data_IF_270766494017
#
_entry.id   IF_270766494017
#
_cell.length_a   1.000
_cell.length_b   1.000
_cell.length_c   1.000
_cell.angle_alpha   90.00
_cell.angle_beta   90.00
_cell.angle_gamma   90.00
#
_symmetry.space_group_name_H-M   'P 1'
#
loop_
_entity.id
_entity.type
_entity.pdbx_description
1 polymer ?
#
# COMPACT_ATOMS: atom_id res chain seq x y z
N UNK A 1 18.00 48.37 63.68
CA UNK A 1 18.51 47.60 62.97
C UNK A 1 17.53 46.44 62.28
N UNK A 2 17.38 46.65 61.37
CA UNK A 2 16.57 45.47 60.17
C UNK A 2 17.50 46.02 58.73
N UNK A 3 18.19 45.31 58.13
CA UNK A 3 18.84 45.96 57.02
C UNK A 3 17.88 44.70 55.34
N UNK A 4 17.39 45.41 55.11
CA UNK A 4 16.66 45.12 53.85
C UNK A 4 17.63 44.01 52.92
N UNK A 5 17.55 43.22 52.69
CA UNK A 5 17.66 42.39 51.76
C UNK A 5 17.32 42.11 50.87
N UNK A 6 17.93 42.71 49.76
CA UNK A 6 17.47 43.06 47.89
C UNK A 6 17.77 41.79 47.75
N UNK A 7 16.88 40.88 47.47
CA UNK A 7 17.50 39.75 46.50
C UNK A 7 17.15 40.06 45.32
N UNK A 8 19.07 39.66 44.71
CA UNK A 8 19.21 39.97 43.31
C UNK A 8 19.09 39.09 42.26
N UNK A 9 17.69 39.10 41.55
CA UNK A 9 17.20 38.49 40.71
C UNK A 9 18.45 38.28 39.43
N UNK A 10 19.35 36.80 39.90
CA UNK A 10 20.37 36.73 38.51
C UNK A 10 19.03 35.94 37.41
N UNK A 11 19.24 37.39 36.81
CA UNK A 11 18.50 37.21 35.07
C UNK A 11 19.91 36.02 34.15
N UNK A 12 19.47 34.96 33.73
CA UNK A 12 19.87 34.30 33.06
C UNK A 12 20.35 34.54 31.18
N UNK A 13 21.68 34.60 31.37
CA UNK A 13 21.71 35.29 29.94
C UNK A 13 21.11 34.50 28.72
N UNK A 14 20.83 35.44 27.95
CA UNK A 14 20.10 34.81 26.57
C UNK A 14 21.13 35.13 25.80
N UNK A 15 21.97 34.63 24.97
CA UNK A 15 23.00 34.82 23.98
C UNK A 15 23.03 33.13 23.58
N UNK A 16 23.30 32.91 22.37
CA UNK A 16 23.61 31.52 21.44
C UNK A 16 24.67 31.21 21.49
N UNK A 17 24.69 30.24 22.86
CA UNK A 17 25.86 29.18 23.47
C UNK A 17 27.13 28.97 22.18
N UNK A 18 26.21 28.67 21.32
CA UNK A 18 26.96 27.91 20.24
C UNK A 18 27.77 28.20 19.17
N UNK A 19 27.73 29.90 19.63
CA UNK A 19 28.79 30.67 18.41
C UNK A 19 29.81 31.12 19.78
N UNK A 20 29.70 31.18 20.71
CA UNK A 20 30.56 31.28 21.48
C UNK A 20 31.88 29.94 21.92
N UNK A 21 30.93 28.80 21.52
CA UNK A 21 31.61 27.41 21.64
C UNK A 21 32.31 27.15 20.23
N UNK A 22 31.79 27.69 19.15
CA UNK A 22 32.48 27.73 18.14
C UNK A 22 34.08 28.75 17.86
N UNK A 23 33.94 29.77 18.32
CA UNK A 23 34.68 30.77 18.57
C UNK A 23 36.14 30.23 19.28
N UNK A 24 35.38 29.69 20.43
CA UNK A 24 36.64 29.33 21.54
C UNK A 24 37.32 27.91 20.63
N UNK A 25 36.44 27.15 19.90
CA UNK A 25 37.48 25.58 18.96
C UNK A 25 38.30 26.14 17.97
N UNK A 26 37.65 27.39 17.43
CA UNK A 26 38.63 27.38 15.96
C UNK A 26 39.75 28.32 16.70
N UNK A 27 39.82 28.82 17.87
CA UNK A 27 41.10 29.42 18.26
C UNK A 27 41.77 28.24 19.22
N UNK A 28 41.18 27.54 19.92
CA UNK A 28 41.92 26.02 20.47
C UNK A 28 42.80 25.74 19.61
N UNK A 29 41.82 25.18 18.38
CA UNK A 29 42.34 24.40 16.72
C UNK A 29 43.59 25.52 15.87
N UNK A 30 43.49 26.96 16.11
CA UNK A 30 44.23 27.69 15.10
C UNK A 30 43.76 27.87 13.86
N UNK A 31 41.97 27.14 13.71
CA UNK A 31 41.37 27.03 12.32
C UNK A 31 41.50 28.12 11.70
N UNK A 32 40.86 28.70 10.35
CA UNK A 32 40.84 29.84 9.45
C UNK A 32 40.11 29.58 8.14
N UNK A 33 39.59 30.01 7.64
CA UNK A 33 39.02 30.11 6.40
C UNK A 33 40.95 29.51 5.42
N UNK A 34 41.90 30.32 5.55
CA UNK A 34 42.97 29.62 5.13
C UNK A 34 43.32 28.01 5.49
N UNK A 35 42.74 27.24 6.12
CA UNK A 35 43.11 26.11 6.41
C UNK A 35 42.50 25.32 5.29
N UNK A 36 43.79 24.09 5.31
CA UNK A 36 43.19 23.04 4.30
C UNK A 36 42.36 22.09 4.50
N UNK A 37 41.42 21.56 3.72
CA UNK A 37 40.14 20.87 4.00
C UNK A 37 40.76 19.21 4.80
N UNK A 38 41.66 18.64 4.68
CA UNK A 38 42.43 17.76 5.47
C UNK A 38 42.73 17.86 6.77
N UNK A 39 43.05 19.31 7.13
CA UNK A 39 43.28 20.16 8.54
C UNK A 39 41.80 19.93 8.99
N UNK A 40 41.28 20.28 8.27
CA UNK A 40 39.69 20.56 8.46
C UNK A 40 38.53 19.18 9.15
N UNK A 41 39.14 18.05 8.68
CA UNK A 41 38.26 17.01 8.67
C UNK A 41 38.90 16.05 10.12
N UNK A 42 40.40 16.59 10.45
CA UNK A 42 41.28 15.71 11.26
C UNK A 42 39.84 16.60 12.63
N UNK A 43 39.50 17.61 12.94
CA UNK A 43 39.37 18.05 14.11
C UNK A 43 37.32 18.23 13.83
N UNK A 44 37.12 17.41 13.08
CA UNK A 44 35.51 17.03 12.85
C UNK A 44 34.91 16.09 13.59
N UNK A 45 35.50 15.56 13.94
CA UNK A 45 35.09 14.53 15.73
C UNK A 45 34.66 15.26 17.10
N UNK A 46 35.92 16.51 16.98
CA UNK A 46 35.80 16.86 18.50
C UNK A 46 34.97 17.54 18.36
N UNK A 47 34.58 18.88 16.81
CA UNK A 47 33.04 19.93 17.23
C UNK A 47 31.99 18.59 16.95
N UNK A 48 32.22 18.12 16.20
CA UNK A 48 31.24 16.68 16.47
C UNK A 48 30.55 16.48 18.06
N UNK A 49 31.47 16.62 18.60
CA UNK A 49 31.39 15.84 19.71
C UNK A 49 30.67 17.47 21.20
N UNK A 50 31.03 18.47 20.85
CA UNK A 50 30.63 19.41 21.37
C UNK A 50 29.78 19.84 21.03
N UNK A 51 28.70 19.40 19.83
CA UNK A 51 27.43 20.10 19.39
C UNK A 51 26.66 18.63 19.54
N UNK A 52 25.53 19.13 20.67
CA UNK A 52 24.98 17.81 20.91
C UNK A 52 23.50 17.66 20.06
N UNK A 53 23.11 18.76 19.48
CA UNK A 53 21.75 18.76 18.68
C UNK A 53 22.44 18.96 17.24
N UNK A 54 21.10 18.99 16.40
CA UNK A 54 21.69 19.02 15.01
C UNK A 54 21.20 20.93 14.87
N UNK A 55 20.31 21.77 15.69
CA UNK A 55 20.45 22.80 15.86
C UNK A 55 21.24 23.71 16.16
N UNK A 56 22.61 23.37 17.12
CA UNK A 56 23.65 23.55 17.24
C UNK A 56 24.24 23.68 15.82
N UNK A 57 24.52 22.17 15.20
CA UNK A 57 25.27 22.25 14.24
C UNK A 57 24.57 23.24 12.81
N UNK A 58 23.69 23.28 13.01
CA UNK A 58 22.86 24.72 11.81
C UNK A 58 23.29 26.03 12.60
N UNK A 59 23.24 26.27 13.53
CA UNK A 59 23.93 27.19 13.96
C UNK A 59 24.95 27.91 13.45
N UNK A 60 26.09 26.57 14.02
CA UNK A 60 27.11 26.83 13.19
C UNK A 60 27.17 26.85 11.83
N UNK A 61 26.96 25.98 11.49
CA UNK A 61 27.63 25.88 9.93
C UNK A 61 26.50 27.62 9.39
N UNK A 62 25.61 27.94 9.45
CA UNK A 62 25.34 29.46 9.62
C UNK A 62 26.48 30.35 9.75
N UNK A 63 26.71 30.12 11.01
CA UNK A 63 28.05 31.08 11.61
C UNK A 63 29.46 30.87 10.68
N UNK A 64 29.78 29.69 10.14
CA UNK A 64 30.97 29.55 9.77
C UNK A 64 30.45 30.34 8.09
N UNK A 65 29.97 30.11 7.36
CA UNK A 65 29.22 31.12 6.17
C UNK A 65 29.13 32.56 6.24
N UNK A 66 29.13 32.85 7.49
CA UNK A 66 28.93 34.80 7.53
C UNK A 66 30.28 35.24 7.48
N UNK A 67 30.32 36.40 7.06
CA UNK A 67 31.40 37.35 6.57
C UNK A 67 32.61 37.33 7.48
N UNK A 68 32.47 37.20 9.17
CA UNK A 68 33.50 37.13 9.70
C UNK A 68 34.05 35.75 9.98
N UNK A 69 33.39 34.36 9.31
CA UNK A 69 34.43 33.30 9.24
C UNK A 69 34.89 33.18 7.70
N UNK A 70 33.85 33.23 7.23
CA UNK A 70 33.93 33.57 5.47
C UNK A 70 34.68 31.73 5.13
N UNK A 71 34.31 30.48 5.90
CA UNK A 71 34.02 29.19 5.16
C UNK A 71 33.64 29.40 4.12
N UNK A 72 34.16 28.76 2.62
CA UNK A 72 33.42 27.82 1.62
C UNK A 72 32.79 26.78 2.24
N UNK A 73 32.22 26.30 1.57
CA UNK A 73 30.82 25.41 1.63
C UNK A 73 31.88 23.91 1.41
N UNK A 74 32.98 23.74 0.91
CA UNK A 74 33.32 22.31 0.91
C UNK A 74 34.29 22.19 2.22
N UNK A 75 34.95 23.67 2.80
CA UNK A 75 35.53 23.76 4.10
C UNK A 75 34.78 23.38 5.44
N UNK A 76 33.17 23.79 5.40
CA UNK A 76 32.11 23.75 5.68
C UNK A 76 31.67 22.30 6.16
N UNK A 77 31.52 21.56 4.85
CA UNK A 77 31.55 19.91 4.96
C UNK A 77 32.23 19.07 5.53
N UNK A 78 33.81 19.62 5.50
CA UNK A 78 35.08 18.85 5.84
C UNK A 78 35.03 19.11 7.31
N UNK A 79 34.75 20.22 8.29
CA UNK A 79 34.53 20.11 9.28
C UNK A 79 33.59 19.80 9.97
N UNK A 80 32.15 20.36 9.17
CA UNK A 80 30.78 19.78 9.91
C UNK A 80 30.12 18.64 8.59
N UNK A 81 30.37 17.83 8.81
CA UNK A 81 30.10 16.57 7.37
C UNK A 81 28.56 16.46 7.64
N UNK A 82 27.80 16.56 6.79
CA UNK A 82 26.52 16.20 6.82
C UNK A 82 25.91 14.66 6.82
N UNK A 83 25.68 14.00 8.22
CA UNK A 83 25.83 12.36 8.55
C UNK A 83 24.54 12.21 8.08
N UNK A 84 23.43 13.39 7.26
CA UNK A 84 22.05 12.70 6.71
C UNK A 84 22.43 12.24 5.19
N UNK A 85 23.64 12.12 4.88
CA UNK A 85 24.11 11.47 3.66
C UNK A 85 24.03 10.10 3.62
N UNK A 86 24.29 9.45 4.80
CA UNK A 86 23.89 7.84 4.96
C UNK A 86 22.39 7.75 4.37
N UNK A 87 22.17 6.79 3.58
CA UNK A 87 21.32 6.58 3.04
C UNK A 87 19.77 5.37 3.71
N UNK A 88 19.35 6.42 4.48
CA UNK A 88 18.67 5.70 5.58
C UNK A 88 17.06 5.29 4.77
N UNK A 89 16.77 4.09 4.82
CA UNK A 89 15.94 3.52 4.38
C UNK A 89 14.35 4.23 5.21
N UNK A 90 13.21 4.00 4.44
CA UNK A 90 11.97 4.61 5.67
C UNK A 90 11.42 4.45 7.28
N UNK A 91 12.42 3.13 7.10
CA UNK A 91 11.90 2.54 8.43
C UNK A 91 13.10 3.20 9.30
N UNK A 92 14.52 3.44 9.08
CA UNK A 92 15.76 3.80 10.03
C UNK A 92 15.62 5.22 10.31
N UNK A 93 14.96 6.04 9.21
CA UNK A 93 14.68 7.44 9.50
C UNK A 93 13.37 7.71 10.36
N UNK A 94 12.53 6.69 10.54
CA UNK A 94 11.42 6.87 11.95
C UNK A 94 11.73 6.37 12.82
N UNK A 95 12.54 5.49 12.88
CA UNK A 95 13.31 4.96 14.22
C UNK A 95 14.45 5.83 14.77
N UNK A 96 14.95 6.57 13.87
CA UNK A 96 16.24 7.82 14.23
C UNK A 96 14.71 9.10 15.01
N UNK A 97 14.24 9.13 13.98
CA UNK A 97 13.35 9.98 14.45
C UNK A 97 12.08 9.72 15.99
N UNK A 98 11.69 8.59 15.94
CA UNK A 98 11.32 7.68 17.45
C UNK A 98 12.27 7.97 18.90
N UNK A 99 13.08 7.42 17.87
CA UNK A 99 14.61 7.79 19.00
C UNK A 99 15.32 8.65 20.03
N UNK A 100 15.81 9.52 18.87
CA UNK A 100 16.63 10.69 19.11
C UNK A 100 16.02 12.00 18.34
N UNK A 101 14.88 12.11 17.69
CA UNK A 101 14.50 12.99 17.20
C UNK A 101 13.88 13.97 17.58
N UNK A 102 13.80 14.85 17.35
CA UNK A 102 12.80 16.36 17.71
C UNK A 102 11.74 16.57 16.31
N UNK A 103 10.71 17.85 16.57
CA UNK A 103 10.11 17.87 15.48
C UNK A 103 10.80 18.25 14.52
N UNK A 104 11.64 18.83 14.23
CA UNK A 104 12.15 19.23 13.35
C UNK A 104 13.19 18.10 12.53
N UNK A 105 13.50 17.16 13.31
CA UNK A 105 14.02 15.79 12.82
C UNK A 105 13.10 15.06 11.62
N UNK A 106 11.61 14.97 12.76
CA UNK A 106 10.49 14.65 11.49
C UNK A 106 9.70 15.14 10.71
N UNK A 107 10.20 16.60 10.42
CA UNK A 107 9.81 17.63 8.78
C UNK A 107 10.95 17.05 8.37
N UNK A 108 12.46 17.21 8.32
CA UNK A 108 13.28 17.31 7.13
C UNK A 108 13.01 15.34 6.72
N UNK A 109 12.74 14.77 7.71
CA UNK A 109 12.91 13.28 6.89
C UNK A 109 11.37 12.86 6.30
N UNK A 110 10.00 13.09 6.51
CA UNK A 110 9.04 13.85 6.05
C UNK A 110 9.15 14.28 4.67
N UNK A 111 9.82 15.57 4.63
CA UNK A 111 10.81 16.52 3.55
C UNK A 111 11.62 15.29 2.70
N UNK A 112 12.46 14.84 3.30
CA UNK A 112 13.08 13.88 2.13
C UNK A 112 12.52 12.89 1.32
N UNK A 113 11.24 11.85 2.62
CA UNK A 113 10.50 11.27 1.39
C UNK A 113 9.15 11.79 0.81
N UNK A 114 9.54 12.67 0.18
CA UNK A 114 8.53 13.57 -0.50
C UNK A 114 8.52 13.30 -2.16
N UNK A 115 7.93 13.92 -2.66
CA UNK A 115 7.35 13.34 -4.60
C UNK A 115 9.23 14.10 -4.76
N UNK A 116 9.49 13.57 -5.60
CA UNK A 116 11.25 14.32 -6.35
C UNK A 116 10.74 15.17 -7.35
N UNK A 117 9.31 15.13 -8.28
CA UNK A 117 9.11 16.21 -9.03
C UNK A 117 7.64 16.10 -8.98
N UNK A 118 7.20 16.51 -9.79
CA UNK A 118 5.72 17.51 -10.22
C UNK A 118 4.93 16.10 -11.34
N UNK A 119 5.36 15.01 -11.44
CA UNK A 119 4.68 13.84 -12.28
C UNK A 119 4.01 13.30 -11.44
N UNK A 120 2.95 12.80 -11.67
CA UNK A 120 1.59 12.33 -11.39
C UNK A 120 2.17 10.73 -10.57
N UNK A 121 2.84 10.09 -11.38
CA UNK A 121 2.88 8.92 -10.84
C UNK A 121 4.30 8.98 -9.62
N UNK A 122 4.46 9.85 -9.57
CA UNK A 122 6.08 10.47 -8.47
C UNK A 122 5.45 11.07 -7.22
N UNK A 123 4.26 11.99 -7.18
CA UNK A 123 3.41 12.39 -6.33
C UNK A 123 2.74 11.09 -5.58
N UNK A 124 1.93 9.94 -6.22
CA UNK A 124 1.00 8.68 -6.34
C UNK A 124 2.38 7.84 -5.05
N UNK A 125 4.21 7.72 -5.58
CA UNK A 125 4.41 7.19 -4.91
C UNK A 125 5.08 8.19 -4.13
N UNK A 126 5.59 9.11 -3.62
CA UNK A 126 5.93 10.42 -2.89
C UNK A 126 4.97 10.10 -1.65
N UNK A 127 3.64 10.66 -1.93
CA UNK A 127 2.42 10.32 -0.86
C UNK A 127 2.92 8.82 -0.12
N UNK A 128 3.31 8.06 -1.49
CA UNK A 128 2.84 6.56 -0.52
C UNK A 128 3.91 6.21 0.21
N UNK A 129 5.51 6.78 0.23
CA UNK A 129 6.58 6.93 1.50
C UNK A 129 6.38 7.79 2.50
N UNK A 130 5.48 8.66 2.23
CA UNK A 130 5.28 9.44 3.56
C UNK A 130 4.32 8.96 4.49
N UNK A 131 3.30 8.33 3.92
CA UNK A 131 2.20 7.53 4.91
C UNK A 131 2.85 6.23 5.93
N UNK A 132 3.83 5.35 4.56
CA UNK A 132 4.63 4.20 5.52
C UNK A 132 5.92 5.28 6.56
N UNK A 133 6.41 6.21 6.18
CA UNK A 133 7.04 7.08 7.48
C UNK A 133 5.97 7.33 8.72
N UNK A 134 4.85 7.60 8.16
CA UNK A 134 4.14 8.18 9.35
C UNK A 134 3.31 6.40 10.28
N UNK A 135 3.16 6.07 9.42
CA UNK A 135 2.79 4.28 10.23
C UNK A 135 4.36 4.23 10.89
N UNK A 136 5.32 3.98 10.61
CA UNK A 136 6.64 3.71 11.34
C UNK A 136 7.40 5.01 12.67
N UNK A 137 6.99 6.42 12.44
CA UNK A 137 6.66 7.04 13.37
C UNK A 137 5.87 6.80 14.31
N UNK A 138 4.59 6.49 14.31
CA UNK A 138 3.33 5.83 15.31
C UNK A 138 3.98 4.40 16.05
N UNK A 139 4.45 3.58 15.34
CA UNK A 139 4.78 2.27 15.64
C UNK A 139 6.53 2.38 16.48
N UNK A 140 6.94 3.67 16.39
CA UNK A 140 7.88 3.71 17.16
C UNK A 140 7.54 4.76 18.39
N UNK A 141 6.31 5.40 18.76
CA UNK A 141 6.13 5.63 19.91
C UNK A 141 5.28 7.05 19.97
N UNK A 142 6.33 7.71 18.70
CA UNK A 142 5.49 9.20 18.66
C UNK A 142 4.10 9.43 18.76
N UNK A 143 4.04 10.96 19.14
CA UNK A 143 2.67 11.16 19.72
C UNK A 143 2.13 11.14 18.37
N UNK A 144 0.52 10.82 17.81
CA UNK A 144 -0.49 11.45 16.69
C UNK A 144 -0.02 12.43 16.49
N UNK A 145 -0.66 13.46 17.63
CA UNK A 145 -0.90 15.01 17.66
C UNK A 145 0.49 15.42 16.46
N UNK A 146 1.60 15.10 17.33
CA UNK A 146 2.85 15.38 16.36
C UNK A 146 3.08 15.04 14.77
N UNK A 147 2.59 14.09 14.82
CA UNK A 147 2.68 13.24 13.36
C UNK A 147 1.85 13.68 12.46
N UNK A 148 0.58 14.18 13.27
CA UNK A 148 -0.99 14.72 12.09
C UNK A 148 -0.10 16.16 12.17
N UNK A 149 0.55 16.95 12.87
CA UNK A 149 1.06 18.31 12.73
C UNK A 149 2.29 18.59 11.63
N UNK A 150 3.15 17.40 11.67
CA UNK A 150 4.23 17.53 10.85
C UNK A 150 4.91 16.55 9.61
N UNK A 151 3.83 15.48 9.61
CA UNK A 151 4.17 14.61 8.85
C UNK A 151 2.87 14.21 8.14
N UNK A 152 2.34 15.35 8.31
CA UNK A 152 0.75 15.10 6.71
C UNK A 152 0.70 16.46 6.19
N UNK A 153 1.06 15.99 4.88
CA UNK A 153 0.60 16.96 3.59
C UNK A 153 -0.68 16.99 3.23
N UNK A 154 -1.55 17.83 3.66
CA UNK A 154 -2.83 17.28 3.45
C UNK A 154 -3.16 17.63 1.98
N UNK A 155 -1.95 18.78 1.61
CA UNK A 155 -2.81 18.84 -0.35
C UNK A 155 -2.33 17.75 -1.19
N UNK A 156 -0.88 17.61 -0.61
CA UNK A 156 -0.32 16.54 -1.86
C UNK A 156 -1.23 15.33 -1.45
N UNK A 157 -1.25 15.16 0.18
CA UNK A 157 -2.77 13.32 -0.08
C UNK A 157 -3.99 14.01 -1.22
N UNK A 158 -4.51 15.13 -1.10
CA UNK A 158 -5.37 15.28 -1.98
C UNK A 158 -5.09 15.27 -3.47
N UNK A 159 -4.45 15.58 -4.09
CA UNK A 159 -3.61 16.06 -5.36
C UNK A 159 -3.47 14.56 -5.39
N UNK A 160 -2.79 13.10 -5.23
CA UNK A 160 -2.79 12.31 -5.10
C UNK A 160 -4.11 11.85 -5.00
N UNK A 161 -4.64 11.88 -4.09
CA UNK A 161 -6.39 10.81 -4.35
C UNK A 161 -7.24 12.04 -5.72
N UNK A 162 -7.00 13.22 -6.29
CA UNK A 162 -7.15 13.22 -7.03
C UNK A 162 -7.24 12.57 -8.48
N UNK A 163 -5.90 12.54 -8.43
CA UNK A 163 -4.95 11.50 -9.52
C UNK A 163 -5.32 10.34 -9.72
N UNK A 164 -5.18 9.55 -8.26
CA UNK A 164 -5.92 7.94 -8.46
C UNK A 164 -7.68 8.42 -9.01
N UNK A 165 -8.03 8.68 -8.82
CA UNK A 165 -9.59 9.28 -8.95
C UNK A 165 -9.87 8.89 -10.53
N UNK A 166 -8.67 10.54 -11.04
CA UNK A 166 -9.09 10.23 -12.75
C UNK A 166 -8.46 9.01 -13.57
N UNK A 167 -7.22 8.33 -12.78
CA UNK A 167 -6.98 7.36 -13.23
C UNK A 167 -8.06 5.98 -13.38
N UNK A 168 -8.57 5.87 -12.16
CA UNK A 168 -9.63 4.69 -12.00
C UNK A 168 -11.12 5.05 -12.71
N UNK A 169 -11.26 6.71 -13.25
CA UNK A 169 -12.60 7.34 -14.11
C UNK A 169 -11.91 6.53 -15.72
N UNK A 170 -10.38 6.93 -15.96
CA UNK A 170 -10.03 6.39 -17.10
C UNK A 170 -10.16 4.95 -17.40
N UNK A 171 -9.35 4.27 -16.76
CA UNK A 171 -10.10 2.87 -16.01
C UNK A 171 -11.20 2.30 -16.36
N UNK A 172 -12.60 2.91 -15.71
CA UNK A 172 -14.19 2.65 -15.92
C UNK A 172 -14.48 3.40 -17.28
N UNK A 173 -13.78 4.21 -18.16
CA UNK A 173 -14.09 4.55 -19.55
C UNK A 173 -13.56 3.63 -20.56
N UNK A 174 -12.79 2.89 -20.39
CA UNK A 174 -12.41 1.64 -21.20
C UNK A 174 -12.88 -0.07 -20.45
N UNK A 175 -13.75 -0.08 -20.21
CA UNK A 175 -13.91 -2.06 -19.40
C UNK A 175 -13.21 -2.69 -20.32
N UNK A 176 -12.02 -3.05 -19.41
CA UNK A 176 -11.35 -4.08 -20.27
C UNK A 176 -12.26 -4.95 -20.26
N UNK A 177 -12.64 -5.49 -21.68
CA UNK A 177 -13.78 -6.45 -22.22
C UNK A 177 -13.37 -8.11 -21.33
N UNK A 178 -14.22 -8.09 -20.43
CA UNK A 178 -13.96 -9.66 -20.29
C UNK A 178 -13.28 -10.30 -21.40
N UNK A 179 -12.13 -10.91 -21.15
CA UNK A 179 -11.55 -12.69 -22.04
C UNK A 179 -12.67 -13.13 -22.42
N UNK A 180 -13.36 -13.64 -23.66
CA UNK A 180 -13.93 -14.73 -23.86
C UNK A 180 -14.05 -16.41 -22.81
N UNK A 181 -12.62 -16.28 -22.99
CA UNK A 181 -12.02 -17.75 -21.78
C UNK A 181 -12.59 -17.25 -20.91
N UNK A 182 -12.56 -15.83 -19.65
CA UNK A 182 -13.33 -15.81 -18.55
C UNK A 182 -14.38 -15.16 -18.78
N UNK A 183 -15.34 -15.33 -20.04
CA UNK A 183 -17.17 -14.99 -20.12
C UNK A 183 -17.82 -16.25 -18.97
N UNK A 184 -18.63 -15.74 -18.94
CA UNK A 184 -19.49 -16.28 -17.53
C UNK A 184 -19.97 -17.85 -17.96
N UNK A 185 -20.28 -17.99 -19.34
CA UNK A 185 -20.58 -19.11 -19.61
C UNK A 185 -19.27 -20.20 -19.65
N UNK A 186 -18.10 -19.82 -19.92
CA UNK A 186 -16.95 -20.58 -20.26
C UNK A 186 -16.31 -21.31 -18.57
N UNK A 187 -16.13 -20.27 -17.87
CA UNK A 187 -16.44 -20.71 -16.47
C UNK A 187 -17.33 -20.88 -15.78
N UNK A 188 -18.67 -20.70 -16.17
CA UNK A 188 -19.85 -21.83 -15.47
C UNK A 188 -19.23 -23.29 -15.68
N UNK A 189 -19.10 -23.63 -16.99
CA UNK A 189 -19.14 -25.22 -17.83
C UNK A 189 -17.71 -25.52 -16.88
N UNK A 190 -16.83 -24.36 -16.88
CA UNK A 190 -15.39 -25.60 -16.60
C UNK A 190 -15.33 -25.91 -14.75
N UNK A 191 -16.12 -24.73 -14.00
CA UNK A 191 -16.41 -24.97 -12.48
C UNK A 191 -17.58 -26.19 -12.49
N UNK A 192 -18.35 -26.30 -13.12
CA UNK A 192 -19.33 -27.44 -13.14
C UNK A 192 -18.52 -29.30 -13.61
N UNK A 193 -17.64 -28.85 -14.31
CA UNK A 193 -16.81 -30.40 -14.75
C UNK A 193 -15.73 -30.46 -13.77
N UNK A 194 -15.67 -29.62 -12.75
CA UNK A 194 -14.44 -29.81 -12.06
C UNK A 194 -14.57 -31.16 -11.13
N UNK A 195 -13.14 -32.15 -11.37
CA UNK A 195 -12.96 -33.21 -10.77
C UNK A 195 -12.15 -33.18 -9.24
N UNK A 196 -12.61 -32.85 -8.05
CA UNK A 196 -12.11 -32.70 -7.20
C UNK A 196 -11.02 -34.32 -6.65
N UNK A 197 -11.17 -35.34 -7.46
CA UNK A 197 -10.35 -36.38 -7.80
C UNK A 197 -8.87 -36.17 -7.76
N UNK A 198 -8.83 -35.22 -9.14
CA UNK A 198 -7.32 -34.54 -9.68
C UNK A 198 -6.71 -33.85 -9.26
N UNK A 199 -5.24 -33.98 -9.69
CA UNK A 199 -4.89 -32.57 -8.89
C UNK A 199 -5.03 -31.24 -10.15
N UNK A 200 -5.45 -30.12 -9.02
CA UNK A 200 -5.84 -29.02 -10.01
C UNK A 200 -4.75 -28.52 -10.50
N UNK A 201 -5.24 -27.53 -11.79
CA UNK A 201 -4.92 -27.15 -12.91
C UNK A 201 -4.44 -25.41 -12.21
N UNK A 202 -3.63 -24.96 -13.07
CA UNK A 202 -3.43 -23.16 -12.90
C UNK A 202 -4.87 -22.65 -13.02
N UNK A 203 -5.26 -23.05 -14.07
CA UNK A 203 -6.86 -22.81 -14.66
C UNK A 203 -7.60 -23.06 -13.25
N UNK A 204 -7.49 -23.98 -13.05
CA UNK A 204 -8.71 -24.34 -11.66
C UNK A 204 -8.67 -23.27 -10.75
N UNK A 205 -7.60 -22.99 -10.16
CA UNK A 205 -7.17 -21.85 -9.52
C UNK A 205 -7.45 -20.48 -10.01
N UNK A 206 -7.41 -20.57 -11.14
CA UNK A 206 -7.96 -18.97 -11.47
C UNK A 206 -9.38 -18.99 -11.82
N UNK A 207 -10.34 -20.17 -12.22
CA UNK A 207 -11.62 -20.13 -12.15
C UNK A 207 -12.41 -20.06 -10.90
N UNK A 208 -11.71 -20.77 -9.88
CA UNK A 208 -11.82 -20.95 -8.17
C UNK A 208 -11.60 -19.48 -7.94
N UNK A 209 -10.79 -18.34 -8.67
CA UNK A 209 -10.81 -17.39 -7.77
C UNK A 209 -11.27 -16.22 -8.32
N UNK A 210 -11.91 -16.34 -10.00
CA UNK A 210 -12.84 -15.38 -10.32
C UNK A 210 -14.54 -16.13 -9.53
N UNK A 211 -14.60 -17.77 -9.49
CA UNK A 211 -15.92 -18.18 -9.15
C UNK A 211 -15.98 -17.49 -7.26
N UNK A 212 -15.38 -17.33 -6.47
CA UNK A 212 -15.62 -16.29 -5.30
C UNK A 212 -15.02 -15.34 -5.12
N UNK A 213 -15.15 -14.85 -6.30
CA UNK A 213 -15.00 -13.21 -6.60
C UNK A 213 -13.70 -12.69 -5.33
N UNK A 214 -12.50 -13.44 -5.25
CA UNK A 214 -11.34 -12.74 -3.96
C UNK A 214 -10.25 -12.70 -5.24
N UNK A 215 -9.45 -12.04 -4.35
CA UNK A 215 -7.44 -12.00 -4.79
C UNK A 215 -7.35 -13.44 -4.76
N UNK A 216 -6.12 -13.07 -5.68
CA UNK A 216 -5.33 -14.34 -5.53
C UNK A 216 -4.47 -14.28 -4.28
N UNK A 217 -4.36 -13.44 -3.53
CA UNK A 217 -3.52 -13.80 -2.07
C UNK A 217 -4.57 -13.88 -0.46
N UNK A 218 -5.59 -13.71 -1.37
CA UNK A 218 -6.67 -14.01 -0.38
C UNK A 218 -7.02 -16.14 -0.56
N UNK A 219 -6.43 -16.32 -1.35
CA UNK A 219 -6.92 -18.29 -1.63
C UNK A 219 -6.47 -18.86 -0.76
N UNK A 220 -5.15 -18.53 -0.08
CA UNK A 220 -4.73 -19.79 1.04
C UNK A 220 -5.55 -19.14 2.42
N UNK A 221 -5.81 -17.72 2.85
CA UNK A 221 -6.60 -17.27 4.07
C UNK A 221 -8.38 -17.24 3.65
N UNK A 222 -9.16 -17.92 3.13
CA UNK A 222 -10.32 -17.77 2.86
C UNK A 222 -10.76 -18.57 3.31
N UNK A 223 -11.31 -18.59 4.53
CA UNK A 223 -12.65 -19.67 4.71
C UNK A 223 -14.41 -19.72 4.51
N UNK A 224 -14.65 -20.33 4.34
CA UNK A 224 -16.40 -20.39 4.11
C UNK A 224 -16.77 -21.42 4.95
N UNK A 225 -17.53 -21.13 5.95
CA UNK A 225 -18.34 -21.70 6.66
C UNK A 225 -20.18 -21.20 7.23
N UNK A 226 -20.65 -22.90 7.54
CA UNK A 226 -22.32 -22.74 7.37
C UNK A 226 -22.51 -22.36 9.15
N UNK A 227 -23.50 -21.26 8.95
CA UNK A 227 -24.44 -21.12 10.43
C UNK A 227 -25.27 -21.51 10.34
N UNK A 228 -25.72 -22.45 11.05
CA UNK A 228 -27.59 -22.58 11.65
C UNK A 228 -28.44 -21.69 11.92
N UNK A 229 -29.86 -21.29 11.33
CA UNK A 229 -30.29 -20.40 11.99
C UNK A 229 -30.76 -21.03 13.19
N UNK A 230 -31.10 -22.59 13.47
CA UNK A 230 -31.72 -23.10 14.19
C UNK A 230 -31.32 -23.53 15.65
N UNK A 231 -29.71 -23.52 16.08
CA UNK A 231 -29.53 -23.87 16.75
C UNK A 231 -29.28 -22.01 17.87
N UNK A 232 -30.19 -21.06 17.12
CA UNK A 232 -30.93 -19.80 18.01
C UNK A 232 -32.23 -20.34 18.59
N UNK A 233 -33.23 -21.32 18.50
CA UNK A 233 -34.18 -21.44 19.14
C UNK A 233 -34.29 -21.75 20.67
N UNK A 234 -32.49 -21.58 21.55
CA UNK A 234 -33.05 -21.12 22.79
C UNK A 234 -31.41 -20.63 23.28
N UNK A 235 -31.10 -19.64 22.35
CA UNK A 235 -30.04 -18.59 22.61
C UNK A 235 -30.63 -17.25 22.59
N UNK A 236 -30.40 -16.28 23.61
CA UNK A 236 -30.81 -15.14 24.38
C UNK A 236 -30.28 -14.29 22.42
N UNK A 237 -31.68 -13.50 21.47
CA UNK A 237 -31.29 -12.64 20.54
C UNK A 237 -30.18 -12.15 21.38
N UNK A 238 -29.60 -11.60 22.36
CA UNK A 238 -28.84 -10.59 22.14
C UNK A 238 -27.42 -10.62 22.58
N UNK A 239 -26.68 -12.09 22.24
CA UNK A 239 -26.04 -12.45 21.25
C UNK A 239 -25.49 -13.26 20.42
N UNK A 240 -26.21 -12.88 19.58
CA UNK A 240 -26.19 -12.74 18.00
C UNK A 240 -24.48 -12.18 17.27
N UNK A 241 -23.89 -12.51 17.02
CA UNK A 241 -22.73 -11.47 16.95
C UNK A 241 -23.24 -10.36 15.90
N UNK A 242 -22.93 -9.33 16.22
CA UNK A 242 -23.30 -8.05 15.42
C UNK A 242 -22.83 -8.45 13.91
N UNK A 243 -22.33 -9.25 13.14
CA UNK A 243 -21.80 -9.10 12.01
C UNK A 243 -22.94 -9.90 11.31
N UNK A 244 -23.67 -10.80 12.01
CA UNK A 244 -25.04 -11.67 11.54
C UNK A 244 -25.68 -10.98 10.65
N UNK A 245 -26.28 -11.65 9.36
CA UNK A 245 -27.60 -10.82 9.10
C UNK A 245 -28.42 -12.10 8.86
N UNK A 246 -29.81 -11.51 9.22
CA UNK A 246 -31.10 -12.55 9.20
C UNK A 246 -31.18 -12.69 7.34
N UNK A 247 -31.43 -14.18 7.18
CA UNK A 247 -31.48 -14.32 5.78
C UNK A 247 -30.37 -15.35 4.97
N UNK A 248 -29.26 -15.16 5.78
CA UNK A 248 -27.66 -15.77 5.21
C UNK A 248 -27.34 -16.85 6.25
N UNK A 249 -27.14 -18.35 5.46
CA UNK A 249 -26.36 -19.57 6.27
C UNK A 249 -25.22 -19.85 5.90
N UNK A 250 -24.74 -18.78 5.28
CA UNK A 250 -23.17 -19.24 4.43
C UNK A 250 -22.11 -17.79 4.67
N UNK A 251 -21.33 -17.84 5.13
CA UNK A 251 -20.21 -16.58 5.46
C UNK A 251 -18.83 -16.80 5.23
N UNK A 252 -18.21 -16.02 4.95
CA UNK A 252 -16.35 -16.14 4.49
C UNK A 252 -15.68 -14.98 5.65
N UNK A 253 -14.66 -15.75 6.16
CA UNK A 253 -13.98 -14.86 7.03
C UNK A 253 -11.95 -15.00 5.97
N UNK A 254 -11.41 -13.85 6.59
CA UNK A 254 -9.84 -14.21 5.95
C UNK A 254 -9.46 -13.74 4.54
N UNK A 255 -10.33 -12.72 4.20
CA UNK A 255 -10.21 -11.64 3.61
C UNK A 255 -9.24 -10.47 3.99
N UNK A 256 -8.44 -9.83 3.12
CA UNK A 256 -7.65 -8.64 3.68
C UNK A 256 -8.12 -7.44 3.57
N UNK A 257 -8.97 -6.89 3.39
CA UNK A 257 -9.81 -5.80 3.19
C UNK A 257 -10.46 -5.07 4.42
N UNK A 258 -11.20 -5.85 5.61
CA UNK A 258 -11.62 -5.73 6.85
C UNK A 258 -10.22 -6.07 7.56
N UNK A 259 -10.82 -6.01 8.77
CA UNK A 259 -9.89 -6.61 10.03
C UNK A 259 -9.47 -8.11 10.19
N UNK A 260 -9.68 -8.87 8.71
CA UNK A 260 -9.55 -10.01 8.45
C UNK A 260 -10.73 -10.86 9.53
N UNK A 261 -11.09 -10.38 10.78
CA UNK A 261 -12.65 -10.86 11.62
C UNK A 261 -13.63 -10.80 11.47
N UNK A 262 -14.26 -9.92 10.36
CA UNK A 262 -15.23 -9.57 10.19
C UNK A 262 -16.30 -10.58 9.49
N UNK A 263 -16.93 -11.52 9.68
CA UNK A 263 -17.79 -12.31 8.59
C UNK A 263 -18.47 -11.85 7.43
N UNK A 264 -18.46 -12.09 6.35
CA UNK A 264 -19.29 -11.66 5.16
C UNK A 264 -19.90 -12.59 4.55
N UNK A 265 -21.39 -11.99 4.01
CA UNK A 265 -22.30 -12.89 3.35
C UNK A 265 -21.46 -13.86 2.32
N UNK A 266 -21.79 -14.80 1.81
CA UNK A 266 -20.78 -15.54 0.95
C UNK A 266 -21.82 -15.31 -0.51
N UNK A 267 -21.36 -14.57 -1.29
CA UNK A 267 -21.89 -15.05 -2.85
C UNK A 267 -21.60 -14.91 -3.67
N UNK A 268 -21.27 -15.81 -4.64
CA UNK A 268 -20.33 -16.91 -5.52
C UNK A 268 -21.38 -16.95 -7.35
N UNK A 269 -20.29 -17.41 -7.86
CA UNK A 269 -20.51 -17.53 -9.35
C UNK A 269 -21.56 -19.28 -8.78
N UNK A 270 -20.55 -19.90 -7.90
CA UNK A 270 -20.98 -21.73 -7.48
C UNK A 270 -22.36 -21.17 -6.41
N UNK A 271 -23.21 -21.77 -7.17
CA UNK A 271 -25.27 -21.68 -6.09
C UNK A 271 -24.74 -22.28 -5.00
N UNK A 272 -24.20 -23.40 -5.00
CA UNK A 272 -23.90 -24.73 -3.80
C UNK A 272 -22.82 -24.08 -2.68
N UNK A 273 -22.97 -23.61 -1.62
CA UNK A 273 -22.13 -23.28 -0.96
C UNK A 273 -20.94 -24.26 -0.03
N UNK A 274 -21.94 -25.87 -0.42
CA UNK A 274 -20.82 -26.66 0.15
C UNK A 274 -20.17 -27.27 -1.00
N UNK A 275 -20.14 -27.06 -2.24
CA UNK A 275 -19.45 -27.26 -3.34
C UNK A 275 -18.44 -26.01 -3.32
N UNK A 276 -18.89 -25.07 -3.26
CA UNK A 276 -17.87 -23.52 -3.54
C UNK A 276 -16.99 -24.23 -2.26
N UNK A 277 -16.72 -24.54 -1.21
CA UNK A 277 -16.06 -24.95 0.16
C UNK A 277 -15.35 -25.98 -0.75
N UNK A 278 -15.96 -27.17 -1.03
CA UNK A 278 -15.26 -27.99 -1.71
C UNK A 278 -13.48 -27.80 -2.41
N UNK A 279 -14.50 -26.92 -3.55
CA UNK A 279 -13.40 -26.24 -4.64
C UNK A 279 -12.53 -25.54 -4.02
N UNK A 280 -12.43 -24.78 -3.05
CA UNK A 280 -11.52 -24.32 -2.35
C UNK A 280 -10.92 -24.94 -1.53
N UNK A 281 -11.01 -25.68 -1.27
CA UNK A 281 -10.37 -26.41 0.26
C UNK A 281 -9.39 -27.84 -1.07
N UNK A 282 -9.66 -28.21 -1.81
CA UNK A 282 -9.15 -28.35 -3.03
C UNK A 282 -8.15 -28.34 -3.41
N UNK A 283 -8.03 -26.77 -3.29
CA UNK A 283 -7.21 -25.65 -3.97
C UNK A 283 -6.13 -25.96 -3.03
N UNK A 284 -6.45 -25.43 -2.03
CA UNK A 284 -5.61 -25.33 -0.75
C UNK A 284 -4.99 -26.38 -0.56
N UNK A 285 -5.50 -27.35 -0.24
CA UNK A 285 -4.77 -28.73 0.15
C UNK A 285 -3.66 -29.05 -0.69
N UNK A 286 -3.91 -28.91 -2.10
CA UNK A 286 -2.86 -29.01 -3.32
C UNK A 286 -2.10 -27.69 -2.71
N UNK A 287 -1.64 -26.77 -2.59
CA UNK A 287 -1.29 -25.71 -2.41
C UNK A 287 -0.18 -25.89 -1.16
N UNK A 288 -0.97 -26.38 -0.07
CA UNK A 288 -0.08 -26.82 1.03
C UNK A 288 0.60 -28.12 0.93
N UNK A 289 0.12 -29.16 -0.16
CA UNK A 289 0.51 -30.35 -0.32
C UNK A 289 2.45 -29.78 -1.36
N UNK A 290 2.25 -28.65 -2.07
CA UNK A 290 2.97 -28.18 -2.82
C UNK A 290 3.00 -28.79 -4.44
N UNK A 291 1.81 -28.96 -4.64
CA UNK A 291 1.60 -30.09 -5.81
C UNK A 291 0.99 -28.54 -6.80
N UNK A 292 0.36 -28.26 -5.82
CA UNK A 292 0.18 -26.47 -7.30
C UNK A 292 0.94 -25.41 -6.71
N UNK A 293 1.18 -24.62 -7.44
CA UNK A 293 2.06 -23.43 -7.29
C UNK A 293 1.07 -22.35 -6.50
N UNK A 294 1.66 -21.66 -5.31
CA UNK A 294 0.67 -20.76 -4.45
C UNK A 294 0.94 -19.36 -5.82
N UNK A 295 -0.28 -18.46 -5.66
CA UNK A 295 -0.67 -17.54 -6.51
C UNK A 295 0.39 -16.32 -6.26
N UNK A 296 0.78 -16.32 -4.66
CA UNK A 296 1.42 -15.19 -4.14
C UNK A 296 3.04 -15.52 -3.98
N UNK A 297 3.09 -16.75 -3.55
CA UNK A 297 4.14 -17.51 -2.92
C UNK A 297 5.21 -18.37 -4.22
N UNK A 298 6.38 -17.63 -4.18
CA UNK A 298 7.26 -19.21 -4.89
C UNK A 298 7.52 -20.46 -3.60
N UNK A 299 8.18 -21.76 -4.66
CA UNK A 299 8.52 -22.68 -3.66
C UNK A 299 9.44 -22.62 -2.79
N UNK A 300 10.50 -21.24 -2.82
CA UNK A 300 11.37 -20.51 -2.03
C UNK A 300 10.75 -19.98 -0.68
N UNK A 301 9.62 -19.99 -1.03
CA UNK A 301 8.83 -18.71 0.35
C UNK A 301 8.81 -17.51 -0.05
N UNK A 302 9.28 -16.69 -1.44
CA UNK A 302 9.62 -15.52 -1.77
C UNK A 302 8.32 -15.02 -2.34
N UNK A 303 7.84 -13.55 -1.66
CA UNK A 303 6.93 -13.15 -2.34
C UNK A 303 6.32 -12.99 -3.59
N UNK A 304 6.08 -13.27 -4.61
CA UNK A 304 6.28 -13.38 -6.04
C UNK A 304 5.23 -13.69 -6.86
N UNK A 305 4.37 -12.45 -7.38
CA UNK A 305 3.32 -13.23 -8.51
C UNK A 305 3.60 -13.62 -9.55
N UNK A 306 4.66 -13.31 -10.08
CA UNK A 306 4.88 -13.56 -11.36
C UNK A 306 4.70 -14.39 -12.16
N UNK A 307 4.87 -15.95 -11.29
CA UNK A 307 4.71 -17.11 -11.63
C UNK A 307 2.96 -17.20 -12.17
N UNK A 308 2.14 -16.91 -11.87
CA UNK A 308 0.55 -16.58 -11.88
C UNK A 308 0.64 -15.79 -12.88
N UNK A 309 1.03 -14.40 -12.99
CA UNK A 309 0.95 -13.19 -14.00
C UNK A 309 1.11 -13.84 -14.89
N UNK A 310 2.20 -14.70 -15.13
CA UNK A 310 3.11 -14.78 -16.28
C UNK A 310 2.33 -16.13 -17.11
N UNK A 311 1.46 -16.64 -16.29
CA UNK A 311 0.57 -17.71 -16.74
C UNK A 311 -0.84 -16.96 -17.55
N UNK A 312 -1.55 -16.19 -16.62
CA UNK A 312 -2.46 -15.18 -16.85
C UNK A 312 -2.07 -14.50 -18.36
N UNK A 313 -0.95 -13.67 -18.66
CA UNK A 313 -0.82 -13.12 -20.02
C UNK A 313 -0.77 -13.98 -20.98
N UNK A 314 -0.47 -14.97 -20.84
CA UNK A 314 -0.43 -16.05 -22.25
C UNK A 314 -2.00 -16.31 -22.42
N UNK A 315 -2.07 -16.67 -24.25
CA UNK A 315 -3.01 -16.87 -24.57
C UNK A 315 -3.83 -18.27 -23.60
N UNK A 316 -5.23 -18.54 -23.38
CA UNK A 316 -5.97 -18.04 -23.78
C UNK A 316 -6.93 -16.68 -23.42
N UNK A 317 -5.72 -16.66 -22.28
CA UNK A 317 -6.01 -15.82 -20.70
C UNK A 317 -6.27 -13.95 -21.22
N UNK A 318 -5.10 -13.61 -22.03
CA UNK A 318 -4.76 -12.72 -21.94
C UNK A 318 -5.26 -11.39 -20.52
N UNK A 319 -4.72 -12.09 -19.81
CA UNK A 319 -5.41 -10.60 -18.53
C UNK A 319 -4.24 -10.90 -17.16
N UNK A 320 -4.67 -10.09 -16.31
CA UNK A 320 -3.98 -10.22 -15.22
C UNK A 320 -4.24 -10.23 -13.77
N UNK A 321 -3.75 -11.01 -12.90
CA UNK A 321 -4.41 -11.73 -11.43
C UNK A 321 -5.70 -10.49 -11.20
N UNK A 322 -5.25 -9.44 -11.25
CA UNK A 322 -6.02 -8.51 -10.22
C UNK A 322 -7.17 -8.59 -10.97
N UNK A 323 -7.89 -8.64 -12.12
CA UNK A 323 -8.55 -8.35 -13.05
C UNK A 323 -9.60 -9.82 -12.65
N UNK A 324 -9.09 -10.83 -12.02
CA UNK A 324 -9.78 -11.76 -11.84
C UNK A 324 -11.04 -12.07 -11.03
N UNK A 325 -10.70 -10.92 -9.75
CA UNK A 325 -11.85 -10.93 -8.95
C UNK A 325 -13.03 -9.69 -9.60
N UNK A 326 -12.54 -9.23 -10.25
CA UNK A 326 -13.64 -7.86 -11.22
C UNK A 326 -14.74 -8.95 -12.28
N UNK A 327 -13.63 -9.98 -12.89
CA UNK A 327 -14.77 -10.91 -13.61
C UNK A 327 -15.39 -11.50 -12.57
N UNK A 328 -14.91 -12.01 -11.65
CA UNK A 328 -16.04 -12.83 -10.46
C UNK A 328 -17.37 -12.32 -10.05
N UNK A 329 -16.91 -10.95 -9.41
CA UNK A 329 -18.19 -10.48 -8.81
C UNK A 329 -19.15 -10.18 -9.88
N UNK A 330 -18.72 -9.39 -11.01
CA UNK A 330 -19.82 -9.19 -12.12
C UNK A 330 -20.61 -10.36 -12.06
N UNK A 331 -19.95 -11.44 -12.38
CA UNK A 331 -20.23 -13.13 -12.79
C UNK A 331 -21.35 -13.51 -11.79
N UNK A 332 -21.00 -13.49 -10.72
CA UNK A 332 -21.80 -13.78 -9.70
C UNK A 332 -22.69 -12.80 -9.35
N UNK A 333 -22.43 -11.40 -9.38
CA UNK A 333 -23.92 -10.68 -9.85
C UNK A 333 -24.87 -10.78 -10.51
N UNK A 334 -24.65 -11.48 -11.65
CA UNK A 334 -25.12 -11.80 -13.14
C UNK A 334 -26.07 -13.54 -12.78
N UNK A 335 -25.19 -13.88 -12.12
CA UNK A 335 -26.08 -15.53 -11.86
C UNK A 335 -27.11 -15.37 -10.53
N UNK A 336 -26.89 -14.17 -9.64
CA UNK A 336 -28.09 -14.16 -8.73
C UNK A 336 -29.04 -13.15 -8.91
N UNK A 337 -29.10 -12.19 -10.08
CA UNK A 337 -29.74 -11.13 -10.56
C UNK A 337 -31.52 -11.98 -10.96
N UNK A 338 -31.39 -13.07 -11.45
CA UNK A 338 -32.57 -13.48 -12.40
C UNK A 338 -32.96 -12.81 -13.33
N UNK A 339 -34.08 -12.71 -13.83
CA UNK A 339 -34.52 -12.34 -15.15
C UNK A 339 -35.05 -10.80 -14.71
N UNK A 340 -34.22 -10.08 -15.28
CA UNK A 340 -34.31 -8.46 -15.58
C UNK A 340 -34.04 -8.12 -14.36
N UNK A 341 -32.97 -7.77 -13.96
CA UNK A 341 -32.57 -7.50 -12.44
C UNK A 341 -32.48 -5.56 -12.61
N UNK A 342 -32.85 -5.25 -11.12
CA UNK A 342 -32.80 -3.55 -11.49
C UNK A 342 -31.14 -2.96 -11.21
N UNK A 343 -30.85 -2.42 -11.46
CA UNK A 343 -29.98 -1.62 -11.63
C UNK A 343 -29.18 -1.81 -9.91
N UNK A 344 -30.22 -1.38 -9.32
CA UNK A 344 -29.94 -1.46 -7.90
C UNK A 344 -30.03 -2.53 -7.03
N UNK A 345 -30.47 -3.32 -7.82
CA UNK A 345 -30.46 -4.37 -7.42
C UNK A 345 -29.08 -5.30 -7.19
N UNK A 346 -28.66 -5.03 -8.70
CA UNK A 346 -27.09 -5.43 -9.22
C UNK A 346 -26.21 -4.94 -8.24
N UNK A 347 -26.28 -3.26 -8.19
CA UNK A 347 -25.25 -2.77 -7.13
C UNK A 347 -25.26 -3.49 -6.21
N UNK A 348 -26.19 -4.07 -5.47
CA UNK A 348 -26.44 -4.25 -4.18
C UNK A 348 -25.30 -5.86 -3.85
N UNK A 349 -25.56 -6.82 -5.24
CA UNK A 349 -25.21 -7.67 -5.42
C UNK A 349 -23.36 -7.71 -5.62
N UNK A 350 -23.19 -6.85 -6.10
CA UNK A 350 -21.97 -6.62 -7.01
C UNK A 350 -21.23 -6.66 -5.24
N UNK A 351 -21.63 -5.56 -4.27
CA UNK A 351 -21.36 -5.36 -3.30
C UNK A 351 -21.30 -6.81 -2.42
N UNK A 352 -22.54 -7.33 -2.49
CA UNK A 352 -21.75 -8.18 -1.37
C UNK A 352 -20.81 -9.15 -1.83
N UNK A 353 -20.44 -9.77 -3.71
CA UNK A 353 -19.77 -10.33 -3.89
C UNK A 353 -18.18 -9.87 -3.79
N UNK A 354 -18.11 -8.63 -3.88
CA UNK A 354 -17.08 -7.59 -3.49
C UNK A 354 -16.40 -7.72 -1.81
N UNK A 355 -17.51 -8.01 -1.03
CA UNK A 355 -17.33 -7.81 0.21
C UNK A 355 -16.77 -6.65 0.93
N UNK A 356 -17.40 -5.76 0.70
CA UNK A 356 -17.14 -3.90 0.85
C UNK A 356 -18.63 -3.69 2.00
N UNK A 357 -17.88 -2.96 2.84
CA UNK A 357 -19.20 -2.25 3.71
C UNK A 357 -19.03 -0.71 3.52
N UNK A 358 -18.35 0.04 2.75
CA UNK A 358 -19.39 1.02 2.22
C UNK A 358 -19.66 1.34 0.98
N UNK A 359 -20.30 2.43 1.02
CA UNK A 359 -21.49 3.17 -0.22
C UNK A 359 -21.09 3.54 -0.75
N UNK A 360 -19.02 3.74 -0.78
CA UNK A 360 -18.24 4.73 -2.37
C UNK A 360 -18.87 3.69 -3.84
N UNK A 361 -19.64 3.36 -4.22
CA UNK A 361 -20.22 3.24 -5.70
C UNK A 361 -21.27 4.13 -5.72
N UNK A 362 -19.88 5.48 -5.92
CA UNK A 362 -20.69 6.43 -6.87
C UNK A 362 -20.01 6.68 -8.05
N UNK A 363 -19.57 5.40 -8.39
CA UNK A 363 -18.95 5.41 -9.86
C UNK A 363 -20.28 5.08 -10.96
N UNK A 364 -20.62 5.92 -11.47
CA UNK A 364 -22.20 5.95 -12.07
C UNK A 364 -22.07 4.69 -13.05
N UNK A 365 -23.42 4.29 -12.74
CA UNK A 365 -24.36 3.57 -14.16
C UNK A 365 -23.60 3.20 -15.52
N UNK A 366 -22.68 2.82 -15.63
CA UNK A 366 -21.99 2.39 -16.51
C UNK A 366 -22.21 0.70 -16.50
N UNK A 367 -23.46 -0.07 -16.09
CA UNK A 367 -23.55 -1.10 -15.74
C UNK A 367 -24.20 -1.82 -17.18
N UNK A 368 -24.95 -1.18 -18.21
CA UNK A 368 -25.93 -1.78 -18.83
C UNK A 368 -25.39 -2.20 -20.41
N UNK A 369 -24.19 -1.84 -20.71
CA UNK A 369 -23.66 -2.52 -22.08
C UNK A 369 -22.41 -3.50 -21.60
N UNK A 370 -22.45 -4.50 -21.84
CA UNK A 370 -21.13 -5.49 -21.81
C UNK A 370 -21.78 -6.95 -22.19
N UNK A 371 -21.41 -7.39 -23.16
CA UNK A 371 -22.37 -8.65 -23.85
C UNK A 371 -23.11 -8.66 -23.91
N UNK A 372 -23.97 -7.68 -25.58
CA UNK A 372 -24.88 -8.46 -26.34
C UNK A 372 -23.90 -9.65 -27.08
N UNK A 373 -24.84 -10.73 -27.11
CA UNK A 373 -23.70 -11.82 -27.78
C UNK A 373 -23.45 -11.75 -29.05
N UNK A 374 -22.34 -11.74 -29.75
CA UNK A 374 -21.60 -12.01 -30.22
C UNK A 374 -21.55 -13.31 -30.77
N UNK A 375 -22.16 -14.21 -31.03
CA UNK A 375 -22.82 -15.49 -31.58
C UNK A 375 -22.08 -15.46 -32.67
N UNK A 376 -20.81 -16.07 -33.13
CA UNK A 376 -21.20 -16.33 -34.59
C UNK A 376 -20.85 -15.76 -36.23
N UNK A 377 -19.69 -15.87 -36.04
CA UNK A 377 -19.05 -16.27 -37.31
C UNK A 377 -17.36 -16.05 -38.04
N UNK A 378 -16.81 -17.23 -38.16
CA UNK A 378 -15.59 -17.76 -38.41
C UNK A 378 -14.95 -16.78 -39.12
N UNK A 379 -13.27 -17.34 -39.51
CA UNK A 379 -12.67 -16.27 -39.78
C UNK A 379 -12.00 -15.42 -40.93
N UNK A 380 -11.00 -14.89 -41.49
CA UNK A 380 -10.21 -14.10 -42.40
C UNK A 380 -10.36 -12.62 -42.20
N UNK A 381 -9.70 -11.76 -41.57
CA UNK A 381 -8.21 -11.92 -42.80
C UNK A 381 -7.23 -11.06 -42.35
N UNK A 382 -5.93 -11.13 -42.21
CA UNK A 382 -4.72 -10.24 -42.24
C UNK A 382 -4.67 -8.90 -42.42
N UNK A 383 -3.91 -8.03 -41.16
CA UNK A 383 -2.84 -7.29 -41.42
C UNK A 383 -2.12 -6.78 -40.56
N UNK A 384 -0.44 -6.99 -40.86
CA UNK A 384 0.12 -7.18 -39.72
C UNK A 384 0.33 -5.56 -39.93
N UNK A 385 1.16 -4.94 -38.50
CA UNK A 385 1.85 -3.81 -38.73
C UNK A 385 2.99 -4.18 -37.50
N UNK A 386 4.00 -4.43 -37.29
CA UNK A 386 5.19 -4.39 -37.10
C UNK A 386 5.01 -3.29 -35.74
N UNK A 387 5.27 -3.46 -34.46
CA UNK A 387 5.90 -2.47 -33.69
C UNK A 387 6.29 -3.33 -32.75
N UNK A 388 7.95 -3.36 -32.68
CA UNK A 388 9.20 -3.34 -32.00
C UNK A 388 9.16 -2.29 -31.06
N UNK A 389 9.06 -2.96 -29.88
CA UNK A 389 9.76 -1.49 -29.31
C UNK A 389 10.10 -2.30 -27.48
N UNK A 390 11.46 -2.31 -27.86
CA UNK A 390 11.69 -2.71 -26.35
C UNK A 390 11.35 -1.99 -25.52
N UNK A 391 11.25 -2.33 -23.69
CA UNK A 391 11.91 -2.01 -22.76
C UNK A 391 11.84 -3.40 -21.56
N UNK A 392 12.50 -3.53 -21.47
CA UNK A 392 13.42 -4.06 -19.94
C UNK A 392 13.37 -3.38 -19.04
N UNK A 393 12.01 -2.76 -18.60
CA UNK A 393 13.06 -1.57 -17.33
C UNK A 393 11.38 -2.04 -16.61
N UNK A 394 10.51 -1.84 -16.86
CA UNK A 394 9.00 -1.58 -16.47
C UNK A 394 8.08 -2.43 -14.76
N UNK A 395 9.30 -3.64 -14.84
CA UNK A 395 8.76 -4.35 -14.04
C UNK A 395 8.58 -4.04 -12.49
N UNK A 396 9.78 -3.17 -11.97
CA UNK A 396 9.67 -3.16 -10.61
C UNK A 396 9.23 -1.74 -9.72
N UNK A 397 8.32 -1.56 -10.92
CA UNK A 397 7.91 -0.22 -10.38
C UNK A 397 5.93 -0.14 -10.07
N UNK A 398 5.71 -1.68 -10.63
CA UNK A 398 4.29 -1.94 -9.86
C UNK A 398 4.04 -2.59 -8.90
N UNK A 399 4.96 -2.89 -8.11
CA UNK A 399 4.74 -3.32 -6.74
C UNK A 399 5.15 -1.97 -5.85
N UNK A 400 5.12 -0.97 -5.82
CA UNK A 400 5.22 0.13 -5.10
C UNK A 400 4.10 0.69 -4.55
N UNK A 401 2.56 0.69 -5.44
CA UNK A 401 1.93 1.10 -5.87
C UNK A 401 0.62 0.31 -4.57
N UNK A 402 1.06 -0.47 -4.24
CA UNK A 402 0.16 -1.62 -3.36
C UNK A 402 0.23 -1.09 -1.88
N UNK A 403 0.43 0.13 -1.47
CA UNK A 403 0.16 0.90 -0.25
C UNK A 403 -0.74 1.87 0.19
N UNK A 404 -1.31 2.26 -0.65
CA UNK A 404 -2.61 3.10 -0.34
C UNK A 404 -4.12 2.84 -0.57
N UNK A 405 -4.33 1.99 0.32
CA UNK A 405 -6.08 1.72 0.44
C UNK A 405 -6.24 1.54 1.92
N UNK A 406 -5.82 2.68 2.83
CA UNK A 406 -5.59 2.48 4.08
C UNK A 406 -5.82 1.83 4.88
#
# INVERSE_FOLDING_TARGET
>A
MATKATALKTRKPKTNNYVSILEQFLEKCNLSASSIPEQLSEHAPELDALLPDWMARRCVKVALAKPKHSFSKEKIEALLPDKRKKNLTIEGRAEYCAKAGDFVNIIANHWAVSPKNKNEKEIVAGVSRQSTFRVKLAEGGVDPAIIEAFAKDKELIQDSNKIQKKRTKKRMANPDRIPIHFSLANVQKRIQNMDVSKIPTREDLADVIVMLSIRPSEVTSLQIKHYEPDELLGIDLSNIPAWYKEGYSWYCTGYKKADGRIPCPLLSMEKNPERARELLTWIQDTIKAKKLSDPVFTESGTRSAWPFNEFLKQEPYRTIPKNLRDYGFKHASRVHGGKNPTPQHLKLLLRIAMRQESDRLDAGDNYTIGDTELEDSGPEDEHNSDLKSESTENDEISEIINMYSY
#
